data_IF_335715403858
#
_entry.id   IF_335715403858
#
_cell.length_a   1.000
_cell.length_b   1.000
_cell.length_c   1.000
_cell.angle_alpha   90.00
_cell.angle_beta   90.00
_cell.angle_gamma   90.00
#
_symmetry.space_group_name_H-M   'P 1'
#
loop_
_entity.id
_entity.type
_entity.pdbx_description
1 polymer ?
#
# COMPACT_ATOMS: atom_id res chain seq x y z
N UNK A 1 -12.10 16.56 -11.85
CA UNK A 1 -13.91 16.94 -11.62
C UNK A 1 -14.07 15.82 -12.40
N UNK A 2 -14.93 14.70 -11.73
CA UNK A 2 -15.46 14.15 -13.03
C UNK A 2 -16.93 13.94 -13.20
N UNK A 3 -17.35 14.12 -14.19
CA UNK A 3 -18.96 14.24 -14.53
C UNK A 3 -19.73 13.47 -15.32
N UNK A 4 -20.39 12.32 -14.38
CA UNK A 4 -21.37 11.24 -14.62
C UNK A 4 -22.62 11.27 -15.49
N UNK A 5 -22.86 10.82 -16.82
CA UNK A 5 -24.28 10.80 -17.11
C UNK A 5 -25.33 9.81 -16.75
N UNK A 6 -25.69 9.54 -16.51
CA UNK A 6 -26.92 8.52 -15.92
C UNK A 6 -27.90 8.60 -16.97
N UNK A 7 -28.13 7.39 -17.89
CA UNK A 7 -29.03 7.18 -18.86
C UNK A 7 -29.64 5.73 -18.21
N UNK A 8 -31.04 5.85 -18.97
CA UNK A 8 -31.84 4.47 -18.77
C UNK A 8 -31.02 3.35 -19.08
N UNK A 9 -30.72 3.25 -19.98
CA UNK A 9 -30.50 2.20 -21.21
C UNK A 9 -29.10 1.72 -20.75
N UNK A 10 -28.87 0.39 -20.57
CA UNK A 10 -27.38 0.24 -20.09
C UNK A 10 -26.00 0.60 -21.12
N UNK A 11 -25.36 1.47 -20.88
CA UNK A 11 -24.09 1.64 -22.01
C UNK A 11 -23.70 0.78 -22.44
N UNK A 12 -22.69 0.29 -23.86
CA UNK A 12 -22.10 -0.22 -24.70
C UNK A 12 -20.61 0.22 -23.89
N UNK A 13 -20.26 1.60 -24.42
CA UNK A 13 -19.31 1.86 -24.36
C UNK A 13 -18.94 2.68 -23.05
N UNK A 14 -18.30 2.82 -22.35
CA UNK A 14 -18.23 4.24 -21.53
C UNK A 14 -16.49 5.30 -22.26
N UNK A 15 -16.93 6.63 -22.54
CA UNK A 15 -15.49 7.38 -23.30
C UNK A 15 -14.75 8.23 -21.79
N UNK A 16 -13.84 7.73 -21.49
CA UNK A 16 -13.20 8.18 -20.38
C UNK A 16 -12.00 9.51 -20.99
N UNK A 17 -11.79 10.55 -20.62
CA UNK A 17 -11.35 12.04 -20.99
C UNK A 17 -10.21 12.12 -19.63
N UNK A 18 -8.69 11.73 -19.89
CA UNK A 18 -7.95 12.34 -19.21
C UNK A 18 -7.41 13.69 -19.77
N UNK A 19 -8.10 14.96 -18.62
CA UNK A 19 -7.40 16.61 -18.98
C UNK A 19 -5.83 16.19 -18.21
N UNK A 20 -5.92 15.74 -17.44
CA UNK A 20 -3.77 15.61 -17.01
C UNK A 20 -3.03 14.95 -17.77
N UNK A 21 -3.91 14.14 -18.96
CA UNK A 21 -2.86 13.23 -19.99
C UNK A 21 -3.11 13.37 -21.00
N UNK A 22 -4.21 14.51 -21.20
CA UNK A 22 -4.70 15.01 -22.22
C UNK A 22 -4.77 13.23 -23.75
N UNK A 23 -5.99 12.81 -22.83
CA UNK A 23 -6.00 11.53 -23.31
C UNK A 23 -7.01 11.04 -23.59
N UNK A 24 -7.77 10.24 -24.41
CA UNK A 24 -9.06 9.80 -24.67
C UNK A 24 -8.99 8.23 -24.71
N UNK A 25 -9.92 7.60 -24.04
CA UNK A 25 -10.02 5.93 -23.92
C UNK A 25 -11.20 5.72 -24.63
N UNK A 26 -11.76 4.95 -25.01
CA UNK A 26 -13.37 4.36 -25.38
C UNK A 26 -12.82 2.54 -24.93
N UNK A 27 -13.76 2.88 -23.67
CA UNK A 27 -13.87 1.07 -23.29
C UNK A 27 -14.98 0.61 -23.69
N UNK A 28 -14.94 -0.69 -23.52
CA UNK A 28 -16.56 -1.21 -22.99
C UNK A 28 -16.77 -1.34 -21.52
N UNK A 29 -17.96 -0.79 -21.36
CA UNK A 29 -18.20 -0.15 -19.67
C UNK A 29 -18.38 -1.94 -18.65
N UNK A 30 -18.17 -3.27 -19.25
CA UNK A 30 -17.97 -4.21 -18.92
C UNK A 30 -16.08 -4.51 -18.41
N UNK A 31 -15.32 -3.84 -19.30
CA UNK A 31 -14.32 -3.79 -18.69
C UNK A 31 -13.67 -2.55 -17.47
N UNK A 32 -14.41 -1.54 -17.54
CA UNK A 32 -14.09 -0.42 -16.28
C UNK A 32 -14.76 -1.12 -15.01
N UNK A 33 -15.87 -2.12 -15.04
CA UNK A 33 -16.90 -2.51 -14.12
C UNK A 33 -16.34 -3.72 -13.57
N UNK A 34 -15.51 -4.54 -14.42
CA UNK A 34 -14.97 -5.98 -14.16
C UNK A 34 -15.40 -6.40 -12.26
N UNK A 35 -16.23 -6.84 -11.65
CA UNK A 35 -16.52 -7.39 -10.92
C UNK A 35 -15.57 -8.08 -9.83
N UNK A 36 -14.47 -8.53 -10.39
CA UNK A 36 -12.93 -9.04 -9.54
C UNK A 36 -12.29 -7.80 -8.99
N UNK A 37 -12.64 -6.96 -9.32
CA UNK A 37 -11.51 -6.22 -9.07
C UNK A 37 -12.94 -4.80 -7.77
N UNK A 38 -12.43 -4.82 -6.87
CA UNK A 38 -13.09 -4.18 -5.70
C UNK A 38 -13.34 -2.64 -5.94
N UNK A 39 -13.50 -1.91 -7.08
CA UNK A 39 -13.57 -1.02 -7.50
C UNK A 39 -13.49 -0.53 -9.03
N UNK A 40 -14.24 0.34 -9.70
CA UNK A 40 -14.07 0.69 -11.44
C UNK A 40 -13.12 0.99 -11.42
N UNK A 41 -12.13 0.38 -12.44
CA UNK A 41 -10.40 0.95 -12.64
C UNK A 41 -10.93 1.79 -13.71
N UNK A 42 -11.26 3.01 -14.12
CA UNK A 42 -11.90 3.97 -15.36
C UNK A 42 -10.27 4.12 -16.30
N UNK A 43 -9.30 4.25 -15.95
CA UNK A 43 -7.75 4.30 -16.55
C UNK A 43 -7.28 2.65 -16.90
N UNK A 44 -8.04 1.38 -16.70
CA UNK A 44 -7.62 0.39 -17.42
C UNK A 44 -6.74 0.44 -18.64
N UNK A 45 -6.22 -0.51 -18.78
CA UNK A 45 -5.37 -0.74 -20.05
C UNK A 45 -4.51 -1.84 -20.05
N UNK A 46 -4.26 -2.66 -21.21
CA UNK A 46 -2.98 -3.47 -21.49
C UNK A 46 -2.38 -3.88 -21.12
N UNK A 47 -1.38 -2.77 -20.23
CA UNK A 47 -0.62 -2.89 -19.21
C UNK A 47 -1.02 -3.13 -18.00
N UNK A 48 -1.98 -2.43 -17.13
CA UNK A 48 -2.61 -2.79 -15.75
C UNK A 48 -2.71 -4.78 -15.85
N UNK A 49 -3.81 -4.77 -17.48
CA UNK A 49 -4.23 -6.68 -17.56
C UNK A 49 -2.47 -7.53 -17.79
N UNK A 50 -1.98 -7.05 -18.16
CA UNK A 50 -0.69 -7.37 -18.25
C UNK A 50 -0.03 -8.11 -16.71
N UNK A 51 0.07 -7.31 -16.00
CA UNK A 51 0.81 -7.13 -14.80
C UNK A 51 -0.31 -8.11 -13.67
N UNK A 52 -1.65 -7.74 -13.83
CA UNK A 52 -2.47 -8.52 -12.94
C UNK A 52 -2.52 -9.66 -13.22
N UNK A 53 -2.25 -10.30 -14.47
CA UNK A 53 -2.12 -11.64 -14.96
C UNK A 53 -1.03 -12.35 -14.21
N UNK A 54 0.18 -11.31 -13.80
CA UNK A 54 1.27 -12.06 -12.89
C UNK A 54 0.95 -12.28 -11.43
N UNK A 55 -0.11 -11.51 -10.98
CA UNK A 55 -0.30 -11.35 -9.62
C UNK A 55 -1.68 -12.70 -8.89
N UNK A 56 -1.62 -12.72 -7.70
CA UNK A 56 -2.36 -13.16 -6.54
C UNK A 56 -2.76 -12.09 -5.89
N UNK A 57 -4.11 -11.59 -6.41
CA UNK A 57 -5.01 -10.89 -5.59
C UNK A 57 -5.38 -11.04 -4.48
N UNK A 58 -6.06 -10.12 -2.96
CA UNK A 58 -6.42 -10.41 -1.89
C UNK A 58 -5.88 -11.54 -0.97
N UNK A 59 -4.34 -11.26 -1.28
CA UNK A 59 -3.44 -11.92 -0.63
C UNK A 59 -3.25 -11.05 1.11
N UNK A 60 -3.33 -10.01 1.33
CA UNK A 60 -3.13 -9.31 2.51
C UNK A 60 -4.29 -8.85 3.55
N UNK A 61 -4.23 -8.76 4.32
CA UNK A 61 -5.47 -7.36 5.35
C UNK A 61 -4.34 -6.61 5.63
N UNK A 62 -4.85 -5.20 6.06
CA UNK A 62 -4.26 -4.36 6.60
C UNK A 62 -4.53 -3.66 8.17
N UNK A 63 -3.54 -3.31 8.50
CA UNK A 63 -3.59 -2.26 9.74
C UNK A 63 -2.99 -1.83 9.79
N UNK A 64 -3.93 -0.51 10.46
CA UNK A 64 -2.76 0.44 10.37
C UNK A 64 -3.15 1.35 12.18
N UNK A 65 -1.51 1.89 13.05
CA UNK A 65 -1.68 2.38 14.00
C UNK A 65 -2.30 3.94 14.11
N UNK A 66 -3.30 4.38 15.12
CA UNK A 66 -3.49 5.98 14.97
C UNK A 66 -3.12 6.29 16.61
N UNK A 67 -2.45 5.53 17.70
CA UNK A 67 -2.82 5.61 18.49
C UNK A 67 -0.97 5.90 18.83
N UNK A 68 0.20 5.75 17.87
CA UNK A 68 1.30 6.38 18.45
C UNK A 68 1.52 8.01 17.79
N UNK A 69 1.81 8.61 18.71
CA UNK A 69 1.68 10.13 18.30
C UNK A 69 2.93 10.89 19.08
N UNK A 70 3.39 12.08 18.76
CA UNK A 70 4.09 12.79 19.39
C UNK A 70 4.37 13.20 20.55
N UNK A 71 2.97 12.70 21.94
CA UNK A 71 2.70 12.98 23.35
C UNK A 71 3.39 11.30 23.79
N UNK A 72 3.55 10.44 22.46
CA UNK A 72 3.64 8.85 23.56
C UNK A 72 5.11 8.57 23.08
N UNK A 73 5.56 9.28 22.26
CA UNK A 73 7.06 9.53 21.65
C UNK A 73 8.12 10.26 22.45
N UNK A 74 9.04 9.83 22.22
CA UNK A 74 10.37 10.56 22.77
C UNK A 74 11.37 10.77 22.01
N UNK A 75 12.45 11.51 21.89
CA UNK A 75 13.31 11.92 20.98
C UNK A 75 14.58 11.21 21.37
N UNK A 76 14.99 10.43 22.20
CA UNK A 76 16.36 9.88 22.72
C UNK A 76 15.77 8.19 22.69
N UNK A 77 17.07 7.58 22.42
CA UNK A 77 17.23 6.37 21.98
C UNK A 77 17.59 5.38 23.41
N UNK A 78 17.51 4.70 24.13
CA UNK A 78 17.42 3.90 25.43
C UNK A 78 17.29 2.40 24.79
N UNK A 79 17.52 1.84 26.41
CA UNK A 79 17.42 0.33 26.00
C UNK A 79 15.80 -0.03 26.05
N UNK A 80 15.12 0.57 27.05
CA UNK A 80 13.47 0.40 27.40
C UNK A 80 12.57 1.38 26.38
N UNK A 81 12.95 1.62 24.86
CA UNK A 81 12.48 1.95 24.11
C UNK A 81 12.62 1.07 22.82
N UNK A 82 11.18 1.34 21.79
CA UNK A 82 11.84 0.60 20.62
C UNK A 82 11.48 1.68 19.51
N UNK A 83 12.27 1.70 18.57
CA UNK A 83 12.23 2.56 17.25
C UNK A 83 11.09 2.21 16.45
N UNK A 84 10.49 3.80 16.44
CA UNK A 84 9.22 4.16 15.38
C UNK A 84 9.55 4.16 14.14
N UNK A 85 9.48 3.37 13.54
CA UNK A 85 9.33 2.97 11.68
C UNK A 85 8.19 3.59 11.54
N UNK A 86 8.79 4.92 10.81
CA UNK A 86 7.66 6.07 9.67
C UNK A 86 8.04 5.51 8.21
N UNK A 87 6.99 6.19 7.39
CA UNK A 87 7.00 5.95 5.87
C UNK A 87 8.49 6.13 5.28
N UNK A 88 9.10 7.63 5.82
CA UNK A 88 10.22 7.91 5.05
C UNK A 88 11.44 7.43 5.47
N UNK A 89 11.44 6.42 6.29
CA UNK A 89 12.09 5.51 7.03
C UNK A 89 12.51 4.55 5.84
N UNK A 90 11.24 4.09 5.40
CA UNK A 90 11.42 2.91 4.69
C UNK A 90 12.18 3.45 3.21
N UNK A 91 13.35 3.16 2.87
CA UNK A 91 13.73 2.96 1.23
C UNK A 91 13.12 2.78 0.26
N UNK A 92 13.06 3.78 -0.76
CA UNK A 92 12.20 3.90 -1.93
C UNK A 92 12.28 2.44 -2.79
N UNK A 93 13.60 1.99 -2.67
CA UNK A 93 13.84 0.86 -3.23
C UNK A 93 13.35 -0.59 -2.99
N UNK A 94 12.76 -0.48 -1.65
CA UNK A 94 12.59 -1.49 -0.11
C UNK A 94 13.39 -2.38 0.05
N UNK A 95 14.61 -1.66 0.16
CA UNK A 95 15.62 -3.41 0.20
C UNK A 95 15.93 -2.83 1.96
N UNK A 96 15.06 -2.02 2.74
CA UNK A 96 14.48 -1.69 4.10
C UNK A 96 14.15 -0.63 4.92
N UNK A 97 15.03 -0.34 5.84
CA UNK A 97 15.36 1.14 6.52
C UNK A 97 15.81 1.67 6.34
N UNK A 98 16.21 3.47 7.14
CA UNK A 98 16.93 4.19 6.99
C UNK A 98 16.86 5.09 8.39
N UNK A 99 18.08 4.87 9.50
CA UNK A 99 18.15 5.71 10.32
C UNK A 99 18.36 7.49 9.58
N UNK A 100 17.02 8.44 10.47
CA UNK A 100 17.25 9.92 9.89
C UNK A 100 17.23 10.33 11.04
N UNK A 101 18.61 11.31 11.13
CA UNK A 101 18.45 12.42 12.14
C UNK A 101 18.25 13.19 12.28
N UNK A 102 17.61 13.45 13.77
CA UNK A 102 16.30 14.59 14.01
C UNK A 102 14.69 14.65 13.75
N UNK A 103 14.48 12.98 12.86
CA UNK A 103 13.32 12.69 12.34
C UNK A 103 12.88 11.78 13.50
N UNK A 104 14.04 10.69 13.39
CA UNK A 104 13.25 9.54 14.15
C UNK A 104 13.36 9.70 15.78
N UNK A 105 11.99 8.78 15.93
CA UNK A 105 11.65 8.65 17.26
C UNK A 105 11.02 7.29 18.36
N UNK A 106 11.45 7.07 19.45
CA UNK A 106 11.29 5.67 20.24
C UNK A 106 10.08 5.84 21.08
N UNK A 107 9.90 4.58 21.00
CA UNK A 107 8.14 4.18 21.53
C UNK A 107 8.66 3.62 22.83
N UNK A 108 8.55 4.35 24.34
CA UNK A 108 8.76 3.51 25.68
C UNK A 108 7.76 2.43 25.91
N UNK A 109 9.05 0.93 26.09
CA UNK A 109 8.11 -0.25 26.08
C UNK A 109 7.07 -0.22 27.15
N UNK A 110 7.03 0.14 28.41
CA UNK A 110 6.10 0.49 29.26
C UNK A 110 4.71 0.84 28.99
N UNK A 111 4.67 1.25 27.62
CA UNK A 111 3.22 1.91 26.88
C UNK A 111 2.89 1.09 26.12
N UNK A 112 3.69 -0.73 25.19
CA UNK A 112 3.21 -1.17 24.81
C UNK A 112 1.57 -1.77 24.80
N UNK A 113 1.27 -1.93 26.28
CA UNK A 113 -0.27 -2.41 26.19
C UNK A 113 -1.15 -1.40 26.05
N UNK A 114 -1.07 -0.45 25.56
CA UNK A 114 -1.66 0.89 25.60
C UNK A 114 -2.10 0.94 23.85
N UNK A 115 -1.12 0.19 23.19
CA UNK A 115 -1.22 0.44 21.49
C UNK A 115 -1.59 -0.46 20.98
N UNK A 116 -2.68 -0.86 20.00
CA UNK A 116 -3.11 -2.05 19.91
C UNK A 116 -2.10 -2.85 18.50
N UNK A 117 -1.15 -1.43 17.88
CA UNK A 117 0.00 -2.08 16.81
C UNK A 117 1.07 -2.65 17.87
N UNK A 118 1.03 -2.74 18.60
CA UNK A 118 2.31 -3.76 19.82
C UNK A 118 2.10 -4.83 19.78
N UNK A 119 1.15 -5.83 19.16
CA UNK A 119 0.75 -6.81 18.42
C UNK A 119 2.11 -7.28 17.49
N UNK A 120 2.13 -6.44 16.75
CA UNK A 120 3.13 -6.85 15.92
C UNK A 120 4.70 -6.46 16.11
N UNK A 121 5.04 -6.34 16.98
CA UNK A 121 6.19 -6.12 17.74
C UNK A 121 6.85 -7.56 17.65
N UNK A 122 8.48 -7.60 16.89
CA UNK A 122 8.68 -8.81 16.36
C UNK A 122 8.36 -9.87 15.93
N UNK A 123 7.07 -9.60 15.30
CA UNK A 123 6.23 -10.76 14.30
C UNK A 123 6.70 -10.65 12.95
N UNK A 124 7.20 -11.69 12.66
CA UNK A 124 7.92 -11.77 11.61
C UNK A 124 7.06 -12.57 9.99
N UNK A 125 5.88 -12.23 10.71
CA UNK A 125 5.10 -13.05 9.81
C UNK A 125 3.98 -11.55 9.02
N UNK A 126 4.69 -10.96 9.10
CA UNK A 126 3.50 -9.36 8.42
C UNK A 126 4.83 -8.74 7.61
N UNK A 127 4.13 -7.51 6.93
CA UNK A 127 5.01 -6.82 6.42
C UNK A 127 4.67 -5.44 6.51
N UNK A 128 5.79 -4.60 5.87
CA UNK A 128 5.45 -2.74 6.08
C UNK A 128 5.39 -2.44 5.12
N UNK A 129 4.39 -1.01 4.86
CA UNK A 129 4.62 -0.72 3.54
C UNK A 129 4.00 1.08 3.93
N UNK A 130 4.48 1.81 3.05
CA UNK A 130 4.23 2.80 3.45
C UNK A 130 2.48 3.45 3.29
N UNK A 131 1.82 4.07 4.56
CA UNK A 131 0.62 4.04 4.32
C UNK A 131 -0.07 5.08 3.31
N UNK A 132 0.47 6.06 3.16
CA UNK A 132 0.84 7.44 2.32
C UNK A 132 1.43 7.32 0.56
N UNK A 133 1.64 6.37 -0.21
CA UNK A 133 2.54 6.82 -1.11
C UNK A 133 2.50 6.33 -2.52
N UNK A 134 3.04 7.20 -3.25
CA UNK A 134 2.79 7.23 -5.11
C UNK A 134 3.96 6.37 -5.28
N UNK A 135 4.50 5.77 -4.54
CA UNK A 135 5.76 4.51 -4.57
C UNK A 135 5.59 3.47 -3.23
N UNK A 136 4.59 2.60 -3.87
CA UNK A 136 4.65 0.91 -2.79
C UNK A 136 5.80 0.25 -3.39
N UNK A 137 6.20 0.18 -1.40
CA UNK A 137 7.29 -0.75 -1.47
C UNK A 137 6.81 -1.85 -0.18
N UNK A 138 7.51 -2.79 -0.07
CA UNK A 138 7.09 -3.85 0.87
C UNK A 138 8.32 -3.82 1.67
N UNK A 139 8.61 -4.05 2.86
CA UNK A 139 9.96 -4.43 3.65
C UNK A 139 9.05 -5.89 4.71
N UNK A 140 10.03 -6.56 5.23
CA UNK A 140 9.71 -7.33 6.29
C UNK A 140 9.85 -6.30 7.69
N UNK A 141 8.64 -7.33 8.24
CA UNK A 141 8.87 -6.29 9.55
C UNK A 141 9.88 -6.30 10.31
N UNK A 142 10.79 -5.60 11.04
CA UNK A 142 11.97 -5.49 11.49
C UNK A 142 11.84 -5.74 13.18
N UNK A 143 12.70 -6.25 14.07
CA UNK A 143 12.73 -6.88 15.27
C UNK A 143 12.97 -5.49 16.09
N UNK A 144 12.64 -5.46 17.48
CA UNK A 144 12.39 -4.26 18.22
C UNK A 144 12.07 -2.79 17.80
N UNK A 145 11.16 -2.88 16.61
CA UNK A 145 10.81 -1.67 16.31
C UNK A 145 9.39 -1.84 16.57
N UNK A 146 8.22 -0.98 16.09
CA UNK A 146 7.17 -0.20 16.09
C UNK A 146 6.53 0.68 14.95
N UNK A 147 5.61 0.47 14.05
CA UNK A 147 5.13 1.20 12.60
C UNK A 147 4.59 2.33 13.81
N UNK A 148 4.20 3.82 13.13
CA UNK A 148 3.19 4.88 13.01
C UNK A 148 2.01 4.72 12.37
N UNK A 149 0.89 5.34 12.62
CA UNK A 149 0.39 5.94 11.38
C UNK A 149 0.51 6.00 9.66
N UNK A 150 1.75 6.28 9.77
CA UNK A 150 2.63 6.54 8.61
C UNK A 150 2.54 5.72 7.74
N UNK A 151 3.15 4.35 8.60
CA UNK A 151 3.28 3.11 7.79
C UNK A 151 1.79 1.82 7.68
N UNK A 152 1.37 1.24 7.02
CA UNK A 152 0.67 0.24 6.97
C UNK A 152 1.29 -1.15 7.39
N UNK A 153 0.65 -1.62 8.12
CA UNK A 153 1.03 -2.99 8.49
C UNK A 153 0.05 -4.27 7.36
N UNK A 154 1.00 -4.46 6.15
CA UNK A 154 -0.07 -5.67 5.68
C UNK A 154 0.69 -7.16 6.29
N UNK A 155 -0.75 -8.00 6.78
CA UNK A 155 -0.95 -8.80 7.39
C UNK A 155 -1.48 -10.29 6.19
N UNK A 156 -0.66 -11.15 5.87
CA UNK A 156 -1.01 -12.41 5.03
C UNK A 156 -1.88 -12.98 5.21
N UNK A 157 -3.71 -13.65 4.70
CA UNK A 157 -4.09 -14.07 5.12
C UNK A 157 -4.14 -15.31 4.99
N UNK A 158 -2.93 -15.68 4.72
CA UNK A 158 -2.09 -17.29 5.00
C UNK A 158 -0.69 -17.26 5.31
N UNK A 159 -0.24 -17.97 5.68
CA UNK A 159 1.06 -18.14 5.97
C UNK A 159 1.93 -18.16 4.89
N UNK A 160 2.76 -17.13 4.51
CA UNK A 160 3.53 -16.87 3.48
C UNK A 160 4.93 -16.13 3.62
N UNK A 161 6.21 -16.61 3.55
CA UNK A 161 6.81 -15.88 2.92
C UNK A 161 7.44 -15.02 1.71
N UNK A 162 7.48 -13.72 1.67
CA UNK A 162 7.75 -12.98 0.20
C UNK A 162 9.27 -13.25 -0.28
N UNK A 163 9.69 -13.71 -0.87
CA UNK A 163 10.98 -14.01 -1.87
C UNK A 163 11.36 -12.41 -1.71
N UNK A 164 12.87 -12.67 -2.24
CA UNK A 164 13.47 -11.01 -2.73
C UNK A 164 12.42 -10.45 -3.93
N UNK A 165 12.79 -11.52 -4.95
CA UNK A 165 12.07 -11.26 -6.39
C UNK A 165 10.24 -10.15 -6.03
N UNK A 166 9.53 -11.05 -5.06
CA UNK A 166 8.34 -10.77 -5.24
C UNK A 166 8.54 -9.18 -4.28
N UNK A 167 9.63 -8.85 -3.16
CA UNK A 167 9.54 -7.59 -2.23
C UNK A 167 10.11 -6.89 -3.24
N UNK A 168 11.10 -7.03 -4.36
CA UNK A 168 11.56 -6.02 -5.10
C UNK A 168 10.49 -5.29 -6.31
N UNK A 169 9.45 -6.64 -6.39
CA UNK A 169 8.86 -6.04 -7.60
C UNK A 169 7.72 -4.77 -7.19
N UNK A 170 7.03 -4.55 -6.25
CA UNK A 170 6.54 -3.68 -5.12
C UNK A 170 7.18 -2.34 -5.84
N UNK A 171 8.70 -2.25 -5.49
CA UNK A 171 9.34 -1.15 -5.94
C UNK A 171 9.53 -1.04 -7.62
N UNK A 172 9.31 -1.52 -7.99
CA UNK A 172 9.21 -1.47 -9.64
C UNK A 172 8.14 -0.52 -10.06
N UNK A 173 8.73 0.40 -10.98
CA UNK A 173 8.45 1.04 -12.34
C UNK A 173 6.82 0.40 -12.73
N UNK A 174 7.32 -0.98 -13.11
CA UNK A 174 5.71 -1.70 -13.67
C UNK A 174 4.91 -1.93 -12.77
N UNK A 175 5.65 -2.52 -11.41
CA UNK A 175 4.09 -1.86 -10.53
C UNK A 175 3.30 -0.56 -10.24
N UNK A 176 4.51 0.16 -9.83
CA UNK A 176 4.07 1.49 -9.70
C UNK A 176 2.96 1.86 -10.58
N UNK A 177 3.25 1.79 -11.67
CA UNK A 177 2.18 2.48 -13.06
C UNK A 177 0.90 1.43 -12.30
N UNK A 178 0.72 0.30 -12.21
CA UNK A 178 -0.27 -0.79 -12.26
C UNK A 178 -1.10 -0.03 -10.89
N UNK A 179 -0.37 0.42 -9.95
CA UNK A 179 -1.05 0.36 -8.57
C UNK A 179 -1.69 1.58 -8.86
N UNK A 180 -0.73 2.52 -9.52
CA UNK A 180 -1.34 3.85 -10.16
C UNK A 180 -2.86 4.02 -10.74
N UNK A 181 -2.80 2.63 -11.76
CA UNK A 181 -3.78 2.98 -12.22
C UNK A 181 -5.00 1.84 -11.50
N UNK A 182 -4.26 1.40 -10.74
CA UNK A 182 -5.62 0.21 -10.02
C UNK A 182 -6.27 1.79 -9.06
N UNK A 183 -4.99 2.63 -8.56
CA UNK A 183 -6.28 4.25 -7.40
C UNK A 183 -6.79 4.83 -8.66
N UNK A 184 -7.21 4.98 -10.18
CA UNK A 184 -7.53 5.91 -10.66
C UNK A 184 -6.68 6.91 -11.02
N UNK A 185 -5.36 6.50 -11.01
CA UNK A 185 -4.21 8.11 -11.00
C UNK A 185 -4.41 9.21 -9.85
N UNK A 186 -5.03 8.92 -9.39
CA UNK A 186 -5.54 9.49 -7.92
C UNK A 186 -4.27 10.56 -7.41
N UNK A 187 -4.34 11.82 -7.93
CA UNK A 187 -3.13 12.87 -7.44
C UNK A 187 -3.19 12.80 -5.75
N UNK A 188 -3.92 12.34 -5.16
CA UNK A 188 -3.91 12.64 -3.74
C UNK A 188 -3.83 11.38 -2.92
N UNK A 189 -2.83 11.93 -1.95
CA UNK A 189 -2.05 10.53 -1.23
C UNK A 189 -3.40 9.74 -0.57
N UNK A 190 -3.83 8.58 -1.11
CA UNK A 190 -4.49 8.14 -0.76
C UNK A 190 -4.36 6.68 0.60
N UNK A 191 -4.32 6.85 1.87
CA UNK A 191 -4.04 5.30 2.40
C UNK A 191 -4.51 4.13 1.74
N UNK A 192 -3.85 3.64 2.53
CA UNK A 192 -4.03 1.87 1.75
C UNK A 192 -5.12 1.33 3.07
N UNK A 193 -5.93 1.07 2.83
CA UNK A 193 -7.35 0.74 2.93
C UNK A 193 -7.72 -1.02 2.50
N UNK A 194 -8.72 -1.16 3.04
CA UNK A 194 -9.45 -2.83 2.64
C UNK A 194 -9.70 -2.53 1.25
N UNK A 195 -9.76 -2.00 0.41
CA UNK A 195 -10.25 -2.18 -1.27
C UNK A 195 -8.70 -1.89 -1.70
N UNK A 196 -7.92 -1.23 -1.48
CA UNK A 196 -6.64 -0.69 -2.57
C UNK A 196 -5.52 -1.92 -1.57
N UNK A 197 -5.38 -2.70 -0.57
CA UNK A 197 -4.77 -3.54 -0.07
C UNK A 197 -4.80 -4.69 -1.18
N UNK A 198 -6.05 -4.82 -1.30
CA UNK A 198 -6.47 -5.57 -2.79
C UNK A 198 -5.57 -6.23 -3.65
N UNK A 199 -4.81 -5.11 -4.27
CA UNK A 199 -3.89 -4.89 -5.09
C UNK A 199 -2.70 -5.03 -4.88
N UNK A 200 -2.39 -5.59 -3.52
CA UNK A 200 -1.00 -5.49 -2.84
C UNK A 200 -0.92 -7.12 -3.49
N UNK A 201 -1.01 -7.48 -4.64
CA UNK A 201 -0.93 -8.78 -5.04
C UNK A 201 0.67 -9.27 -5.12
N UNK A 202 0.69 -10.33 -5.08
CA UNK A 202 2.17 -11.14 -4.90
C UNK A 202 2.08 -11.99 -6.61
N UNK A 203 3.37 -11.73 -6.83
CA UNK A 203 3.93 -12.23 -7.64
C UNK A 203 3.78 -14.01 -8.10
N UNK A 204 3.06 -14.88 -8.79
CA UNK A 204 3.00 -15.96 -8.93
C UNK A 204 4.41 -16.53 -9.01
N UNK A 205 4.65 -17.92 -8.45
CA UNK A 205 5.69 -18.62 -8.85
C UNK A 205 5.78 -19.54 -9.96
N UNK A 206 6.62 -19.05 -10.82
CA UNK A 206 6.77 -19.63 -11.72
C UNK A 206 6.96 -21.23 -11.88
#
# INVERSE_FOLDING_TARGET
>A
MCMVVYTRQKPKETTVYSMKYNKKYIHNQDYITDETYPSFLIYRDEQFDSVAKKLDFDVFSVFRDRQITKSTTIPTQNDDCLWVVKARNINDDGTGVTHIPDYDVFFPKHLLQTVSVSRFVNDDSVYLTPNMTYNPRVINNLPNTIPDGSVAVLIPKRPMKLTTRQKAFFSSEEYRRFYGIARNLSTQSINVDNNSVFYYGVLRDE
#
